data_IF_525283603825
#
_entry.id   IF_525283603825
#
_cell.length_a   1.000
_cell.length_b   1.000
_cell.length_c   1.000
_cell.angle_alpha   90.00
_cell.angle_beta   90.00
_cell.angle_gamma   90.00
#
_symmetry.space_group_name_H-M   'P 1'
#
loop_
_entity.id
_entity.type
_entity.pdbx_description
1 polymer ?
#
# COMPACT_ATOMS: atom_id res chain seq x y z
N UNK A 1 20.68 4.20 29.49
CA UNK A 1 20.67 2.42 28.88
C UNK A 1 20.13 2.99 27.67
N UNK A 2 21.02 3.34 26.82
CA UNK A 2 20.37 4.13 25.04
C UNK A 2 20.03 2.67 24.44
N UNK A 3 18.45 2.76 24.16
CA UNK A 3 17.77 2.54 23.05
C UNK A 3 18.15 2.94 21.49
N UNK A 4 19.56 2.77 20.65
CA UNK A 4 19.32 3.01 19.67
C UNK A 4 18.04 2.79 18.80
N UNK A 5 17.11 3.76 18.55
CA UNK A 5 16.18 3.31 17.84
C UNK A 5 16.60 3.72 16.29
N UNK A 6 17.65 3.12 16.16
CA UNK A 6 18.66 3.70 14.79
C UNK A 6 17.47 3.15 13.16
N UNK A 7 16.59 4.32 13.13
CA UNK A 7 15.63 4.38 11.69
C UNK A 7 16.20 5.25 11.01
N UNK A 8 17.45 5.25 10.50
CA UNK A 8 18.05 6.41 9.73
C UNK A 8 17.95 5.44 8.04
N UNK A 9 16.83 6.29 7.50
CA UNK A 9 16.57 6.24 5.86
C UNK A 9 16.24 7.04 5.52
N UNK A 10 16.80 7.67 4.34
CA UNK A 10 16.27 8.67 3.56
C UNK A 10 15.08 7.68 2.44
N UNK A 11 14.36 6.83 2.76
CA UNK A 11 13.30 6.38 2.22
C UNK A 11 12.19 6.10 3.04
N UNK A 12 11.06 6.56 2.58
CA UNK A 12 9.66 6.79 3.14
C UNK A 12 9.73 4.86 2.53
N UNK A 13 9.68 3.90 3.37
CA UNK A 13 8.79 2.85 3.42
C UNK A 13 7.63 2.47 2.20
N UNK A 14 8.29 1.25 1.14
CA UNK A 14 6.97 1.78 0.44
C UNK A 14 6.49 0.18 0.58
N UNK A 15 5.02 -0.28 0.45
CA UNK A 15 4.44 -1.52 0.29
C UNK A 15 3.51 -1.52 -0.72
N UNK A 16 3.55 -3.00 -1.30
CA UNK A 16 2.91 -3.19 -2.20
C UNK A 16 2.16 -4.90 -1.90
N UNK A 17 0.16 -3.91 -2.46
CA UNK A 17 -0.31 -5.38 -1.54
C UNK A 17 -1.08 -5.85 -2.64
N UNK A 18 -0.23 -7.01 -2.93
CA UNK A 18 -1.46 -7.65 -3.53
C UNK A 18 -2.58 -8.67 -3.46
N UNK A 19 -3.48 -8.10 -3.89
CA UNK A 19 -4.84 -8.89 -3.74
C UNK A 19 -5.51 -9.66 -4.58
N UNK A 20 -5.61 -10.97 -3.78
CA UNK A 20 -6.45 -12.05 -4.24
C UNK A 20 -7.85 -12.51 -2.92
N UNK A 21 -8.86 -11.66 -4.19
CA UNK A 21 -10.12 -11.64 -3.85
C UNK A 21 -10.80 -12.60 -4.88
N UNK A 22 -11.91 -13.06 -4.19
CA UNK A 22 -13.05 -13.87 -4.93
C UNK A 22 -14.54 -13.35 -4.68
N UNK A 23 -14.21 -12.50 -4.33
CA UNK A 23 -15.65 -11.75 -4.28
C UNK A 23 -16.04 -10.19 -4.95
N UNK A 24 -17.46 -10.54 -5.30
CA UNK A 24 -18.02 -9.12 -6.10
C UNK A 24 -18.62 -8.43 -4.86
N UNK A 25 -18.58 -6.81 -4.66
CA UNK A 25 -18.95 -5.94 -3.90
C UNK A 25 -20.25 -5.49 -4.22
N UNK A 26 -21.50 -6.06 -5.01
CA UNK A 26 -23.05 -5.58 -4.50
C UNK A 26 -23.58 -6.34 -5.39
N UNK A 27 -24.07 -7.20 -4.44
CA UNK A 27 -25.14 -7.71 -3.71
C UNK A 27 -26.27 -6.60 -3.34
N UNK A 28 -27.79 -6.44 -3.85
CA UNK A 28 -28.51 -5.44 -3.87
C UNK A 28 -28.85 -5.77 -2.10
N UNK A 29 -29.06 -5.11 -1.43
CA UNK A 29 -29.25 -5.41 0.13
C UNK A 29 -30.43 -5.80 0.49
N UNK A 30 -31.45 -5.42 -0.41
CA UNK A 30 -32.55 -6.24 0.03
C UNK A 30 -33.42 -7.37 -0.88
N UNK A 31 -32.35 -7.36 -2.14
CA UNK A 31 -32.62 -8.83 -2.56
C UNK A 31 -31.52 -9.80 -2.99
N UNK A 32 -30.04 -9.09 -2.35
CA UNK A 32 -29.12 -10.38 -2.85
C UNK A 32 -28.73 -10.24 -3.52
N UNK A 33 -28.89 -10.22 -5.07
CA UNK A 33 -29.05 -10.42 -6.54
C UNK A 33 -27.83 -9.68 -6.81
N UNK A 34 -26.79 -9.90 -7.44
CA UNK A 34 -25.38 -9.39 -8.50
C UNK A 34 -26.27 -8.21 -9.00
N UNK A 35 -25.44 -6.77 -9.01
CA UNK A 35 -26.36 -5.90 -9.43
C UNK A 35 -24.89 -5.22 -10.65
N UNK A 36 -25.77 -5.60 -12.28
CA UNK A 36 -24.78 -5.78 -12.76
C UNK A 36 -24.34 -4.38 -13.51
N UNK A 37 -24.65 -3.20 -12.97
CA UNK A 37 -24.84 -2.01 -13.35
C UNK A 37 -23.31 -1.16 -12.53
N UNK A 38 -22.87 -1.90 -11.61
CA UNK A 38 -21.49 -1.53 -10.89
C UNK A 38 -20.58 -2.71 -10.78
N UNK A 39 -19.70 -2.62 -10.90
CA UNK A 39 -18.22 -3.53 -10.46
C UNK A 39 -17.40 -2.81 -9.23
N UNK A 40 -17.37 -4.11 -8.17
CA UNK A 40 -16.81 -3.20 -7.16
C UNK A 40 -15.90 -4.65 -6.19
N UNK A 41 -14.25 -4.52 -6.01
CA UNK A 41 -14.09 -5.48 -5.24
C UNK A 41 -14.67 -5.77 -3.58
N UNK A 42 -15.06 -7.18 -3.54
CA UNK A 42 -15.42 -7.77 -2.12
C UNK A 42 -14.70 -8.07 -0.92
N UNK A 43 -15.31 -7.81 -0.06
CA UNK A 43 -14.64 -8.85 1.16
C UNK A 43 -13.62 -7.73 1.66
N UNK A 44 -12.14 -7.85 2.42
CA UNK A 44 -11.67 -6.79 3.01
C UNK A 44 -11.23 -5.43 2.21
N UNK A 45 -11.16 -5.73 1.13
CA UNK A 45 -10.52 -4.77 -0.21
C UNK A 45 -11.50 -3.22 0.29
N UNK A 46 -12.83 -2.83 0.55
CA UNK A 46 -13.27 -1.68 1.26
C UNK A 46 -12.77 -1.46 2.95
N UNK A 47 -11.84 -2.42 3.47
CA UNK A 47 -11.66 -2.26 4.74
C UNK A 47 -10.20 -1.96 4.88
N UNK A 48 -9.41 -2.32 3.71
CA UNK A 48 -8.00 -1.49 3.16
C UNK A 48 -7.60 -0.86 3.02
N UNK A 49 -9.30 -0.30 2.03
CA UNK A 49 -9.30 1.25 1.15
C UNK A 49 -9.49 2.05 2.24
N UNK A 50 -10.32 2.40 3.31
CA UNK A 50 -10.90 3.10 4.36
C UNK A 50 -9.41 3.19 5.41
N UNK A 51 -8.67 1.46 5.57
CA UNK A 51 -7.66 2.22 6.49
C UNK A 51 -6.41 2.93 5.64
N UNK A 52 -6.26 2.80 4.47
CA UNK A 52 -4.87 3.49 3.64
C UNK A 52 -5.76 4.95 3.95
N UNK A 53 -6.52 5.45 3.62
CA UNK A 53 -7.13 6.51 3.73
C UNK A 53 -7.55 7.44 5.17
N UNK A 54 -7.77 6.65 5.76
CA UNK A 54 -8.04 7.35 7.37
C UNK A 54 -6.38 7.59 8.37
N UNK A 55 -5.67 6.58 7.72
CA UNK A 55 -4.11 6.84 7.89
C UNK A 55 -3.49 7.60 6.97
N UNK A 56 -3.91 8.22 6.29
CA UNK A 56 -2.99 8.88 5.16
C UNK A 56 -2.13 7.82 4.52
N UNK A 57 -2.15 6.84 4.40
CA UNK A 57 -1.10 5.57 3.74
C UNK A 57 -0.97 5.05 2.55
N UNK A 58 -1.94 5.66 1.70
CA UNK A 58 -2.32 6.08 0.41
C UNK A 58 -1.09 6.20 -0.39
N UNK A 59 -0.10 6.97 0.35
CA UNK A 59 1.23 7.63 -0.86
C UNK A 59 2.07 6.54 -1.06
N UNK A 60 2.14 5.78 0.30
CA UNK A 60 3.37 4.46 0.64
C UNK A 60 2.51 3.15 0.52
N UNK A 61 1.45 3.08 0.45
CA UNK A 61 0.87 1.26 0.20
C UNK A 61 0.46 1.98 -1.31
N UNK A 62 0.78 0.73 -2.32
CA UNK A 62 -0.03 0.56 -3.76
C UNK A 62 -1.21 -0.94 -3.36
N UNK A 63 -2.20 -0.49 -3.72
CA UNK A 63 -3.09 -1.88 -3.78
C UNK A 63 -3.07 -2.12 -4.89
N UNK A 64 -2.75 -3.49 -5.48
CA UNK A 64 -2.86 -4.30 -6.60
C UNK A 64 -3.54 -5.31 -6.66
N UNK A 65 -4.31 -5.70 -7.57
CA UNK A 65 -4.92 -6.57 -8.08
C UNK A 65 -4.42 -8.08 -9.01
N UNK A 66 -3.95 -9.32 -9.32
CA UNK A 66 -3.54 -9.97 -10.48
C UNK A 66 -4.83 -9.53 -11.60
N UNK A 67 -4.47 -9.98 -12.91
CA UNK A 67 -5.29 -9.41 -13.81
C UNK A 67 -5.76 -11.27 -14.18
N UNK A 68 -5.54 -12.33 -13.45
CA UNK A 68 -6.56 -13.25 -13.62
C UNK A 68 -7.51 -13.24 -12.54
N UNK A 69 -7.65 -12.73 -11.80
CA UNK A 69 -8.56 -12.43 -10.47
C UNK A 69 -9.33 -11.46 -10.93
N UNK A 70 -9.21 -9.96 -11.96
CA UNK A 70 -10.54 -9.47 -12.59
C UNK A 70 -11.13 -10.15 -13.63
N UNK A 71 -10.40 -11.16 -14.38
CA UNK A 71 -10.93 -11.75 -15.83
C UNK A 71 -12.36 -13.09 -15.29
N UNK A 72 -11.80 -13.64 -13.72
CA UNK A 72 -12.59 -14.13 -13.22
C UNK A 72 -13.64 -13.97 -12.42
N UNK A 73 -13.70 -12.08 -12.05
CA UNK A 73 -14.97 -11.98 -11.50
C UNK A 73 -15.60 -11.61 -12.61
N UNK A 74 -15.29 -10.47 -13.71
CA UNK A 74 -15.88 -10.61 -15.19
C UNK A 74 -16.21 -11.90 -15.62
N UNK A 75 -15.95 -13.21 -15.77
CA UNK A 75 -16.66 -14.51 -15.80
C UNK A 75 -17.61 -15.35 -14.98
N UNK A 76 -17.52 -15.20 -13.50
CA UNK A 76 -18.30 -14.77 -12.79
C UNK A 76 -19.86 -13.76 -12.60
N UNK A 77 -19.69 -12.80 -13.24
CA UNK A 77 -20.41 -11.81 -13.07
C UNK A 77 -21.55 -12.57 -14.64
N UNK A 78 -20.54 -12.68 -15.66
CA UNK A 78 -21.17 -13.09 -17.08
C UNK A 78 -22.23 -14.42 -16.94
N UNK A 79 -21.47 -15.05 -16.61
CA UNK A 79 -22.30 -16.61 -16.30
C UNK A 79 -23.51 -16.41 -15.22
N UNK A 80 -23.42 -15.66 -14.01
CA UNK A 80 -24.89 -15.84 -13.47
C UNK A 80 -25.80 -14.65 -14.33
N UNK A 81 -25.27 -13.48 -15.02
CA UNK A 81 -25.85 -13.02 -15.93
C UNK A 81 -27.07 -14.09 -16.69
N UNK A 82 -26.40 -15.12 -17.54
CA UNK A 82 -26.70 -16.07 -18.51
C UNK A 82 -27.56 -16.82 -17.93
N UNK A 83 -27.09 -17.40 -16.43
CA UNK A 83 -28.26 -17.86 -15.59
C UNK A 83 -29.41 -17.29 -14.94
N UNK A 84 -29.40 -15.71 -14.68
CA UNK A 84 -30.83 -14.99 -14.64
C UNK A 84 -31.40 -15.13 -15.46
N UNK A 85 -30.77 -14.70 -16.76
CA UNK A 85 -31.77 -14.59 -18.26
C UNK A 85 -32.35 -16.03 -18.32
N UNK A 86 -32.30 -17.15 -18.25
CA UNK A 86 -32.89 -18.57 -18.41
C UNK A 86 -33.91 -18.33 -17.09
N UNK A 87 -33.60 -18.02 -16.10
CA UNK A 87 -34.51 -17.98 -14.76
C UNK A 87 -35.46 -17.25 -15.29
N UNK A 88 -35.31 -16.05 -15.21
CA UNK A 88 -36.50 -15.03 -15.71
C UNK A 88 -37.08 -15.87 -16.95
N UNK A 89 -36.93 -16.09 -18.13
CA UNK A 89 -37.52 -16.64 -19.29
C UNK A 89 -38.20 -18.40 -18.62
N UNK A 90 -37.66 -19.10 -17.91
CA UNK A 90 -39.07 -19.83 -17.30
C UNK A 90 -39.87 -19.08 -16.84
N UNK A 91 -39.63 -18.48 -15.64
CA UNK A 91 -40.60 -17.72 -14.40
C UNK A 91 -41.51 -16.97 -15.69
N UNK A 92 -40.83 -16.22 -16.80
CA UNK A 92 -41.83 -15.62 -17.33
C UNK A 92 -43.23 -16.91 -18.07
N UNK A 93 -42.64 -18.08 -18.31
CA UNK A 93 -43.26 -18.98 -19.73
C UNK A 93 -44.14 -20.08 -18.28
N UNK A 94 -44.04 -19.64 -17.36
CA UNK A 94 -45.28 -20.09 -15.76
C UNK A 94 -46.00 -18.94 -15.73
N UNK A 95 -45.97 -17.55 -15.58
CA UNK A 95 -46.60 -16.66 -15.06
C UNK A 95 -47.27 -16.67 -16.47
N UNK A 96 -46.99 -16.43 -17.51
CA UNK A 96 -47.89 -16.43 -18.63
C UNK A 96 -49.44 -17.76 -18.84
N UNK A 97 -48.77 -18.70 -17.99
CA UNK A 97 -49.79 -19.48 -17.86
C UNK A 97 -51.70 -19.03 -16.74
N UNK A 98 -50.93 -17.69 -15.91
CA UNK A 98 -52.02 -17.22 -14.91
C UNK A 98 -52.98 -16.49 -15.75
N UNK A 99 -53.87 -16.49 -15.83
CA UNK A 99 -55.03 -15.79 -16.49
C UNK A 99 -54.73 -14.40 -15.65
N UNK A 100 -55.10 -13.36 -16.68
CA UNK A 100 -54.52 -12.03 -16.33
C UNK A 100 -53.70 -11.53 -15.70
N UNK A 101 -52.43 -11.86 -15.96
CA UNK A 101 -50.79 -11.67 -15.31
C UNK A 101 -50.16 -12.00 -16.76
N UNK A 102 -50.19 -10.54 -16.86
CA UNK A 102 -49.08 -9.90 -18.31
C UNK A 102 -47.43 -9.68 -17.74
N UNK A 103 -46.85 -10.69 -17.81
CA UNK A 103 -45.24 -10.50 -17.21
C UNK A 103 -44.86 -10.70 -18.73
N UNK A 104 -43.90 -10.10 -18.56
CA UNK A 104 -42.74 -9.67 -19.90
C UNK A 104 -41.69 -9.19 -19.82
N UNK A 105 -40.73 -10.13 -20.02
CA UNK A 105 -39.22 -9.57 -20.09
C UNK A 105 -38.69 -9.99 -21.42
N UNK A 106 -38.08 -8.29 -22.12
CA UNK A 106 -37.07 -8.73 -22.48
C UNK A 106 -35.64 -7.94 -22.52
N UNK A 107 -34.70 -8.54 -22.53
CA UNK A 107 -33.16 -7.77 -22.64
C UNK A 107 -33.37 -7.29 -24.63
N UNK A 108 -33.01 -6.23 -24.50
CA UNK A 108 -32.99 -5.56 -25.33
C UNK A 108 -31.83 -6.01 -26.50
N UNK A 109 -32.77 -6.86 -28.27
CA UNK A 109 -32.01 -6.96 -29.30
C UNK A 109 -30.51 -6.75 -29.49
N UNK A 110 -29.67 -6.99 -29.62
CA UNK A 110 -28.21 -6.61 -29.57
C UNK A 110 -27.17 -6.23 -28.47
N UNK A 111 -27.73 -6.57 -27.10
CA UNK A 111 -26.77 -5.71 -25.83
C UNK A 111 -26.37 -7.56 -25.90
N UNK A 112 -25.11 -6.94 -25.72
CA UNK A 112 -23.92 -7.36 -25.08
C UNK A 112 -23.35 -7.55 -24.20
N UNK A 113 -23.97 -8.40 -22.75
CA UNK A 113 -23.13 -8.21 -21.43
C UNK A 113 -22.04 -8.35 -21.29
N UNK A 114 -20.97 -9.32 -22.26
CA UNK A 114 -19.53 -8.84 -22.22
C UNK A 114 -19.11 -7.21 -22.30
N UNK A 115 -19.19 -6.90 -23.36
CA UNK A 115 -18.90 -5.80 -23.28
C UNK A 115 -19.35 -4.84 -22.19
N UNK A 116 -20.49 -5.17 -21.68
CA UNK A 116 -20.98 -4.02 -20.67
C UNK A 116 -20.04 -4.48 -19.51
N UNK A 117 -20.18 -5.65 -19.07
CA UNK A 117 -19.10 -5.85 -18.19
C UNK A 117 -17.38 -5.22 -18.15
N UNK A 118 -16.82 -5.74 -19.22
CA UNK A 118 -15.76 -5.41 -19.49
C UNK A 118 -15.56 -3.70 -19.12
N UNK A 119 -16.51 -2.90 -19.85
CA UNK A 119 -16.73 -1.31 -19.87
C UNK A 119 -16.90 -1.21 -18.52
N UNK A 120 -18.06 -1.84 -17.23
CA UNK A 120 -17.68 -1.09 -16.30
C UNK A 120 -16.59 -1.59 -15.45
N UNK A 121 -15.98 -2.63 -15.43
CA UNK A 121 -14.95 -3.46 -14.83
C UNK A 121 -13.30 -2.41 -15.17
N UNK A 122 -13.49 -1.91 -16.35
CA UNK A 122 -12.43 -1.04 -16.80
C UNK A 122 -12.95 0.53 -16.15
N UNK A 123 -14.00 1.31 -16.04
CA UNK A 123 -14.09 2.21 -15.49
C UNK A 123 -13.75 1.83 -14.18
N UNK A 124 -14.08 1.06 -13.38
CA UNK A 124 -13.65 1.06 -12.03
C UNK A 124 -12.79 0.93 -11.83
N UNK A 125 -11.66 0.00 -12.45
CA UNK A 125 -10.04 0.07 -12.40
C UNK A 125 -9.55 1.55 -12.38
N UNK A 126 -9.87 2.36 -13.41
CA UNK A 126 -9.46 3.54 -13.62
C UNK A 126 -9.81 4.73 -12.58
N UNK A 127 -11.18 4.46 -12.35
CA UNK A 127 -11.44 5.28 -11.21
C UNK A 127 -10.74 5.09 -9.70
N UNK A 128 -11.11 3.83 -9.57
CA UNK A 128 -10.10 3.39 -7.91
C UNK A 128 -8.40 3.67 -8.33
N UNK A 129 -8.25 4.11 -9.09
CA UNK A 129 -6.36 3.65 -9.86
C UNK A 129 -5.74 2.74 -9.52
N UNK A 130 -6.63 1.52 -9.53
CA UNK A 130 -6.09 0.04 -9.23
C UNK A 130 -4.77 -0.39 -10.00
N UNK A 131 -3.60 -0.74 -9.65
CA UNK A 131 -2.69 -1.64 -10.40
C UNK A 131 -3.15 -2.93 -10.18
N UNK A 132 -3.41 -3.00 -11.81
CA UNK A 132 -3.32 -4.35 -12.58
C UNK A 132 -2.48 -5.20 -12.58
N UNK A 133 -1.72 -6.17 -11.50
CA UNK A 133 -0.41 -7.01 -11.94
C UNK A 133 -1.15 -7.52 -13.29
N UNK A 134 0.00 -7.30 -14.69
CA UNK A 134 -0.37 -8.28 -15.89
C UNK A 134 0.85 -8.24 -15.92
N UNK A 135 1.09 -9.64 -17.11
CA UNK A 135 2.29 -10.58 -17.52
C UNK A 135 2.36 -9.89 -19.02
N UNK A 136 3.56 -9.36 -19.31
CA UNK A 136 4.00 -8.70 -20.56
C UNK A 136 3.92 -9.67 -21.28
N UNK A 137 3.31 -9.81 -22.58
CA UNK A 137 2.40 -10.78 -23.63
C UNK A 137 3.83 -11.77 -24.60
N UNK A 138 4.94 -11.13 -23.94
CA UNK A 138 6.36 -12.04 -24.64
C UNK A 138 6.94 -12.97 -23.74
N UNK A 139 6.59 -13.01 -22.60
CA UNK A 139 6.46 -13.61 -21.73
C UNK A 139 5.45 -15.01 -21.28
N UNK A 140 3.87 -14.76 -21.96
CA UNK A 140 3.05 -15.18 -21.84
C UNK A 140 3.01 -17.21 -22.06
N UNK A 141 4.36 -17.56 -22.89
CA UNK A 141 4.80 -18.78 -23.44
C UNK A 141 6.03 -19.49 -22.30
N UNK A 142 5.99 -18.72 -22.00
CA UNK A 142 7.30 -19.18 -20.63
C UNK A 142 6.58 -18.89 -18.95
N UNK A 143 5.60 -18.17 -19.08
CA UNK A 143 4.43 -18.64 -17.87
C UNK A 143 4.13 -19.48 -17.99
N UNK A 144 3.09 -20.21 -19.05
CA UNK A 144 2.52 -21.48 -19.33
C UNK A 144 3.52 -22.42 -18.70
N UNK A 145 4.93 -22.52 -19.97
CA UNK A 145 5.82 -23.60 -19.34
C UNK A 145 5.91 -23.81 -18.16
N UNK A 146 6.10 -22.34 -17.01
CA UNK A 146 6.09 -22.84 -15.76
C UNK A 146 5.57 -23.09 -14.98
N UNK A 147 3.85 -22.40 -15.18
CA UNK A 147 3.16 -23.04 -14.70
C UNK A 147 2.56 -25.04 -15.07
N UNK A 148 2.61 -25.08 -16.37
CA UNK A 148 3.03 -26.82 -16.75
C UNK A 148 3.88 -27.43 -15.90
N UNK A 149 5.19 -26.95 -14.89
CA UNK A 149 6.37 -27.37 -14.55
C UNK A 149 5.98 -27.69 -13.61
N UNK A 150 5.66 -26.87 -12.80
CA UNK A 150 4.98 -26.55 -11.56
C UNK A 150 4.05 -28.01 -11.15
N UNK A 151 2.99 -27.78 -12.01
CA UNK A 151 1.82 -28.83 -12.10
C UNK A 151 2.55 -29.99 -12.11
N UNK A 152 3.31 -30.56 -12.93
CA UNK A 152 3.64 -31.66 -12.75
C UNK A 152 4.83 -32.48 -11.92
N UNK A 153 5.56 -31.31 -11.12
CA UNK A 153 6.59 -30.95 -9.99
C UNK A 153 5.79 -31.35 -8.78
N UNK A 154 4.68 -31.26 -8.78
CA UNK A 154 4.23 -30.78 -7.68
C UNK A 154 4.43 -30.05 -6.73
N UNK A 155 5.21 -28.57 -7.37
CA UNK A 155 5.54 -27.35 -6.55
C UNK A 155 4.24 -26.51 -6.34
N UNK A 156 4.55 -25.62 -5.21
CA UNK A 156 3.51 -24.93 -4.88
C UNK A 156 3.03 -23.35 -5.56
N UNK A 157 2.24 -23.12 -6.38
CA UNK A 157 0.86 -23.60 -5.51
C UNK A 157 -0.18 -25.20 -5.51
N UNK A 158 0.84 -25.89 -6.43
CA UNK A 158 0.14 -27.50 -6.35
C UNK A 158 1.02 -27.91 -5.02
N UNK A 159 0.30 -29.28 -4.60
CA UNK A 159 0.70 -30.46 -3.96
C UNK A 159 1.70 -31.29 -4.16
N UNK A 160 1.86 -31.75 -3.86
CA UNK A 160 3.12 -33.26 -3.98
C UNK A 160 2.64 -34.07 -5.17
N UNK A 161 0.93 -34.30 -5.37
CA UNK A 161 0.49 -35.12 -6.64
C UNK A 161 0.27 -34.07 -7.55
N UNK A 162 0.26 -32.50 -7.63
CA UNK A 162 0.25 -31.54 -8.67
C UNK A 162 -1.16 -31.60 -8.68
N UNK A 163 -2.16 -31.83 -7.38
CA UNK A 163 -3.26 -31.01 -7.00
C UNK A 163 -3.09 -29.65 -6.59
N UNK A 164 -4.22 -28.89 -7.26
CA UNK A 164 -4.14 -27.31 -6.48
C UNK A 164 -5.02 -26.60 -7.38
N UNK A 165 -5.18 -25.59 -6.74
CA UNK A 165 -6.23 -24.59 -7.27
C UNK A 165 -5.57 -23.75 -8.42
N UNK A 166 -5.97 -24.23 -9.99
CA UNK A 166 -5.20 -23.41 -10.95
C UNK A 166 -5.10 -21.90 -10.82
N UNK A 167 -6.09 -21.16 -10.41
CA UNK A 167 -6.45 -19.73 -10.05
C UNK A 167 -4.92 -19.36 -9.17
N UNK A 168 -4.64 -20.21 -7.67
CA UNK A 168 -3.33 -19.68 -7.04
C UNK A 168 -2.45 -19.78 -7.74
N UNK A 169 -2.01 -21.04 -8.62
CA UNK A 169 -0.90 -20.92 -9.42
C UNK A 169 -0.78 -20.15 -10.39
N UNK A 170 -1.78 -19.55 -11.18
CA UNK A 170 -1.91 -18.32 -12.04
C UNK A 170 -1.43 -17.36 -11.20
N UNK A 171 -1.86 -16.67 -10.11
CA UNK A 171 -2.04 -15.64 -9.58
C UNK A 171 -0.60 -15.45 -8.59
N UNK A 172 0.10 -16.96 -8.65
CA UNK A 172 1.50 -16.72 -8.30
C UNK A 172 2.92 -16.55 -9.32
N UNK A 173 2.28 -17.41 -10.71
CA UNK A 173 2.85 -17.32 -11.98
C UNK A 173 3.05 -15.31 -12.42
N UNK A 174 1.89 -15.03 -12.90
CA UNK A 174 1.56 -13.45 -12.62
C UNK A 174 2.10 -12.53 -11.70
N UNK A 175 2.57 -12.67 -10.49
CA UNK A 175 3.57 -12.15 -9.60
C UNK A 175 4.92 -12.21 -10.15
N UNK A 176 5.00 -13.36 -10.04
CA UNK A 176 6.52 -14.16 -10.37
C UNK A 176 6.84 -13.66 -11.80
N UNK A 177 6.46 -13.44 -12.89
CA UNK A 177 6.34 -12.59 -14.04
C UNK A 177 6.07 -11.21 -14.48
N UNK A 178 5.51 -10.38 -13.58
CA UNK A 178 5.55 -9.35 -13.61
C UNK A 178 6.83 -8.38 -13.38
N UNK A 179 7.09 -7.09 -13.71
CA UNK A 179 8.14 -5.96 -13.73
C UNK A 179 7.79 -4.68 -12.52
N UNK A 180 8.23 -4.09 -12.01
CA UNK A 180 8.04 -2.99 -11.00
C UNK A 180 7.68 -3.34 -9.95
N UNK A 181 8.84 -4.13 -9.20
CA UNK A 181 8.80 -4.25 -7.74
C UNK A 181 9.86 -3.36 -7.55
N UNK A 182 10.84 -2.45 -8.17
CA UNK A 182 11.89 -1.86 -7.76
C UNK A 182 11.62 -0.56 -6.86
N UNK A 183 10.29 0.13 -7.03
CA UNK A 183 10.15 0.87 -6.16
C UNK A 183 9.38 0.47 -4.96
N UNK A 184 9.45 -0.79 -4.70
CA UNK A 184 9.21 -1.13 -3.44
C UNK A 184 9.93 -2.31 -1.96
N UNK A 185 9.56 -1.35 -1.01
CA UNK A 185 10.40 -2.24 -0.13
C UNK A 185 10.02 -3.63 0.32
N UNK A 186 8.72 -3.53 0.43
CA UNK A 186 7.76 -4.71 0.86
C UNK A 186 6.39 -5.15 -0.10
N UNK A 187 6.68 -6.77 -0.34
CA UNK A 187 5.50 -7.04 -1.31
C UNK A 187 4.84 -7.93 0.18
N UNK A 188 3.53 -7.80 0.15
CA UNK A 188 2.22 -8.09 0.40
C UNK A 188 1.21 -9.06 -0.24
N UNK A 189 1.42 -10.63 -0.32
CA UNK A 189 0.26 -10.90 -0.60
C UNK A 189 -1.12 -10.84 0.25
N UNK A 190 -2.12 -10.88 0.28
CA UNK A 190 -3.44 -11.16 0.80
C UNK A 190 -4.17 -12.09 0.00
N UNK A 191 -4.01 -13.11 0.81
CA UNK A 191 -5.14 -14.44 0.66
C UNK A 191 -5.60 -15.36 1.63
N UNK A 192 -6.93 -16.04 1.06
CA UNK A 192 -7.38 -16.33 2.39
C UNK A 192 -6.62 -17.79 2.13
N UNK A 193 -5.65 -18.25 1.05
CA UNK A 193 -5.72 -19.54 0.72
C UNK A 193 -4.36 -19.48 1.06
N UNK A 194 -3.47 -19.25 2.15
CA UNK A 194 -1.75 -19.29 2.98
C UNK A 194 -1.26 -20.36 2.54
N UNK A 195 -1.62 -21.46 3.19
CA UNK A 195 -1.21 -22.72 2.93
C UNK A 195 -0.73 -23.34 1.74
N UNK A 196 -1.25 -22.62 0.32
CA UNK A 196 -1.49 -22.98 -1.28
C UNK A 196 0.05 -22.52 -1.48
N UNK A 197 0.45 -20.96 -0.59
CA UNK A 197 1.59 -20.18 -0.78
C UNK A 197 3.27 -20.16 -0.26
N UNK A 198 2.86 -21.49 0.34
CA UNK A 198 3.95 -22.26 1.37
C UNK A 198 5.31 -21.83 0.23
N UNK A 199 6.43 -21.46 0.56
CA UNK A 199 7.84 -21.68 -0.02
C UNK A 199 7.78 -20.69 -1.05
N UNK A 200 6.65 -20.23 -1.43
CA UNK A 200 6.67 -18.94 -2.75
C UNK A 200 7.44 -17.70 -2.38
N UNK A 201 7.38 -17.24 -0.98
CA UNK A 201 7.89 -16.38 -0.55
C UNK A 201 9.64 -16.07 -0.56
N UNK A 202 10.03 -17.42 -0.31
CA UNK A 202 11.33 -18.21 -0.67
C UNK A 202 11.64 -17.69 -1.78
N UNK A 203 11.05 -18.29 -3.12
CA UNK A 203 11.38 -18.08 -4.52
C UNK A 203 11.38 -16.77 -4.87
N UNK A 204 10.22 -15.96 -4.80
CA UNK A 204 10.09 -14.46 -4.91
C UNK A 204 11.63 -13.48 -4.54
N UNK A 205 11.98 -13.89 -3.08
CA UNK A 205 13.24 -13.21 -2.64
C UNK A 205 14.31 -13.83 -3.42
N UNK A 206 14.65 -14.89 -3.57
CA UNK A 206 15.44 -15.53 -4.10
C UNK A 206 15.37 -14.93 -6.06
N UNK A 207 14.82 -14.60 -6.12
CA UNK A 207 14.50 -13.81 -7.74
C UNK A 207 14.46 -12.63 -7.47
N UNK A 208 13.89 -11.84 -6.88
CA UNK A 208 13.67 -10.34 -7.10
C UNK A 208 14.65 -9.63 -6.02
N UNK A 209 15.06 -9.85 -4.62
CA UNK A 209 15.92 -10.00 -3.63
C UNK A 209 15.24 -8.60 -3.10
N UNK A 210 14.16 -8.86 -2.61
CA UNK A 210 12.84 -8.05 -2.06
C UNK A 210 11.95 -8.74 -1.20
N UNK A 211 11.51 -8.12 -0.12
CA UNK A 211 10.78 -8.72 1.11
C UNK A 211 9.46 -8.50 0.45
N UNK A 212 9.34 -10.45 0.73
CA UNK A 212 7.77 -10.95 0.38
C UNK A 212 7.06 -11.27 1.62
N UNK A 213 5.68 -11.39 1.86
CA UNK A 213 4.93 -11.63 2.51
C UNK A 213 3.68 -12.01 2.20
N UNK A 214 2.88 -12.70 3.15
CA UNK A 214 1.79 -13.58 2.79
C UNK A 214 1.25 -13.09 4.15
N UNK A 215 -0.21 -12.51 3.85
CA UNK A 215 -1.06 -11.92 5.11
C UNK A 215 -2.56 -12.52 5.32
N UNK A 216 -2.82 -13.68 5.69
CA UNK A 216 -4.49 -14.11 5.70
C UNK A 216 -5.37 -13.08 6.71
N UNK A 217 -6.56 -12.97 6.38
CA UNK A 217 -7.39 -12.55 7.48
C UNK A 217 -7.10 -10.86 7.71
N UNK A 218 -7.88 -9.57 7.59
CA UNK A 218 -8.00 -8.30 7.48
C UNK A 218 -7.09 -7.96 9.02
N UNK A 219 -7.40 -8.55 10.13
CA UNK A 219 -6.05 -8.64 11.15
C UNK A 219 -4.64 -8.75 11.40
N UNK A 220 -4.28 -9.52 10.67
CA UNK A 220 -2.87 -9.76 10.33
C UNK A 220 -2.57 -8.99 9.48
N UNK A 221 -3.18 -8.10 8.52
CA UNK A 221 -2.69 -7.09 7.66
C UNK A 221 -2.79 -5.46 8.08
N UNK A 222 -3.65 -5.45 8.85
CA UNK A 222 -3.74 -4.59 9.57
C UNK A 222 -2.70 -4.52 10.83
N UNK A 223 -2.70 -5.57 11.31
CA UNK A 223 -1.34 -5.40 12.39
C UNK A 223 0.50 -5.22 11.64
N UNK A 224 0.29 -6.14 10.59
CA UNK A 224 1.33 -5.83 9.23
C UNK A 224 2.19 -4.31 9.18
N UNK A 225 0.17 -3.63 9.16
CA UNK A 225 0.58 -1.91 8.60
C UNK A 225 0.76 -1.59 9.50
N UNK A 226 0.40 -1.79 10.85
CA UNK A 226 0.90 -0.88 12.09
C UNK A 226 2.24 -1.39 12.06
N UNK A 227 2.41 -2.38 12.26
CA UNK A 227 4.26 -2.62 12.43
C UNK A 227 4.86 -1.77 11.53
N UNK A 228 4.86 -1.89 10.23
CA UNK A 228 5.58 -0.67 9.50
C UNK A 228 5.01 0.51 9.76
N UNK A 229 3.74 1.01 10.01
CA UNK A 229 3.65 2.40 9.87
C UNK A 229 3.60 2.93 10.92
N UNK A 230 3.45 2.30 12.09
CA UNK A 230 3.00 2.48 13.44
C UNK A 230 3.73 3.91 13.81
N UNK A 231 5.22 3.75 13.65
CA UNK A 231 6.14 5.22 14.03
C UNK A 231 5.24 6.21 13.34
N UNK A 232 5.15 5.86 12.27
CA UNK A 232 4.85 7.02 11.38
C UNK A 232 3.46 7.86 11.52
N UNK A 233 2.18 6.66 11.99
CA UNK A 233 1.12 7.42 12.22
C UNK A 233 1.27 8.39 13.99
N UNK A 234 2.09 7.76 14.63
CA UNK A 234 2.52 8.43 15.69
C UNK A 234 3.10 9.30 15.66
N UNK A 235 4.20 9.80 14.75
CA UNK A 235 4.92 11.15 14.15
C UNK A 235 4.34 12.03 13.64
N UNK A 236 3.07 11.54 13.06
CA UNK A 236 2.21 12.06 11.79
C UNK A 236 2.45 13.66 11.98
N UNK A 237 1.89 13.87 13.04
CA UNK A 237 1.50 15.55 13.74
C UNK A 237 2.72 16.58 13.51
N UNK A 238 3.91 15.43 14.05
CA UNK A 238 5.20 16.27 14.30
C UNK A 238 5.45 16.64 12.54
N UNK A 239 5.59 15.64 12.16
CA UNK A 239 5.92 15.65 9.96
C UNK A 239 4.88 16.77 9.82
N UNK A 240 4.14 16.92 9.64
CA UNK A 240 2.70 18.19 9.53
C UNK A 240 3.80 19.57 10.15
N UNK A 241 3.77 19.49 11.45
CA UNK A 241 4.47 20.28 12.31
C UNK A 241 5.57 21.03 11.63
N UNK A 242 6.46 20.11 11.24
CA UNK A 242 7.35 20.36 10.30
C UNK A 242 7.91 21.21 9.34
N UNK A 243 6.08 21.10 8.66
CA UNK A 243 6.05 21.60 7.17
C UNK A 243 5.41 22.99 7.51
N UNK A 244 5.26 23.28 9.00
CA UNK A 244 4.87 24.59 9.23
C UNK A 244 5.40 25.92 9.05
N UNK A 245 4.72 26.85 8.89
CA UNK A 245 5.56 28.01 8.57
C UNK A 245 6.32 28.90 10.10
N UNK A 246 5.38 28.12 11.15
CA UNK A 246 6.21 28.31 12.52
C UNK A 246 7.08 27.96 12.60
N UNK A 247 7.13 26.40 12.53
CA UNK A 247 8.36 25.77 12.33
C UNK A 247 9.67 26.37 11.77
N UNK A 248 9.43 26.42 10.21
CA UNK A 248 9.82 26.83 9.35
C UNK A 248 10.80 28.84 9.62
N UNK A 249 10.29 29.23 10.44
CA UNK A 249 10.41 30.69 10.79
C UNK A 249 11.56 30.52 11.94
N UNK A 250 10.85 29.50 13.19
CA UNK A 250 11.64 29.23 13.94
C UNK A 250 13.51 28.68 13.98
N UNK A 251 12.86 27.63 13.29
CA UNK A 251 14.49 26.96 12.44
C UNK A 251 15.44 28.29 11.44
N UNK A 252 14.59 29.00 10.73
CA UNK A 252 15.45 29.79 9.87
C UNK A 252 15.90 31.15 11.28
N UNK A 253 14.93 31.22 12.32
CA UNK A 253 15.80 32.70 13.26
C UNK A 253 17.21 31.78 14.00
N UNK A 254 16.87 30.50 14.24
CA UNK A 254 17.86 29.88 14.93
C UNK A 254 19.25 29.63 13.64
N UNK A 255 19.00 29.45 12.95
CA UNK A 255 19.91 29.49 11.72
C UNK A 255 21.03 30.84 11.37
N UNK A 256 20.44 32.04 11.28
CA UNK A 256 20.46 33.31 11.49
C UNK A 256 21.49 33.51 12.66
N UNK A 257 21.09 32.78 13.93
CA UNK A 257 22.33 32.75 14.72
C UNK A 257 23.07 32.69 14.72
N UNK A 258 23.22 31.18 14.56
CA UNK A 258 24.75 30.62 13.77
C UNK A 258 25.55 31.14 13.16
N UNK A 259 26.95 31.21 13.73
CA UNK A 259 27.36 32.49 13.18
C UNK A 259 28.50 31.36 12.28
N UNK A 260 28.85 30.26 12.80
CA UNK A 260 30.19 29.19 12.82
C UNK A 260 29.61 27.69 13.04
N UNK A 261 30.23 27.18 11.85
CA UNK A 261 30.28 26.10 12.08
C UNK A 261 31.76 24.81 12.55
N UNK A 262 31.51 23.92 13.46
CA UNK A 262 32.38 22.90 13.66
C UNK A 262 32.64 21.80 12.41
N UNK A 263 33.59 21.87 12.12
CA UNK A 263 33.79 20.44 10.98
C UNK A 263 35.01 20.09 11.37
N UNK A 264 35.28 19.12 12.73
CA UNK A 264 36.14 18.40 13.43
C UNK A 264 37.31 19.17 14.23
N UNK A 265 38.34 19.52 12.80
CA UNK A 265 39.52 20.48 13.26
C UNK A 265 38.97 21.93 13.04
N UNK A 266 38.31 22.29 12.31
CA UNK A 266 38.28 23.64 11.95
C UNK A 266 37.23 24.37 12.00
N UNK A 267 36.83 25.50 12.34
CA UNK A 267 35.44 25.98 12.83
C UNK A 267 35.61 27.26 11.61
N UNK A 268 34.36 27.32 10.67
CA UNK A 268 34.28 28.12 9.62
C UNK A 268 33.13 29.09 9.93
N UNK A 269 33.19 30.36 9.21
CA UNK A 269 32.26 30.94 9.67
C UNK A 269 30.87 30.91 8.00
N UNK A 270 29.73 30.61 8.95
CA UNK A 270 28.57 30.83 7.84
C UNK A 270 28.60 31.90 7.19
N UNK A 271 28.13 32.28 5.99
CA UNK A 271 27.76 33.10 4.94
C UNK A 271 26.24 33.37 5.32
N UNK A 272 26.03 32.14 4.37
CA UNK A 272 24.67 31.97 4.12
C UNK A 272 24.08 30.05 4.36
N UNK A 273 22.95 30.57 4.26
CA UNK A 273 22.13 28.68 4.49
C UNK A 273 21.06 29.23 3.80
N UNK A 274 20.59 27.45 3.52
CA UNK A 274 19.25 27.25 2.47
C UNK A 274 18.78 25.74 3.28
N UNK A 275 17.41 26.42 3.60
CA UNK A 275 16.96 25.04 3.96
C UNK A 275 16.54 23.85 3.27
N UNK A 276 16.92 22.93 3.17
CA UNK A 276 16.33 21.89 1.60
C UNK A 276 15.20 21.07 2.16
N UNK A 277 15.12 20.73 2.83
CA UNK A 277 13.89 20.23 3.84
C UNK A 277 14.10 19.98 4.92
N UNK A 278 12.63 19.96 5.72
CA UNK A 278 12.29 20.56 6.99
C UNK A 278 11.88 18.91 7.25
N UNK A 279 12.28 17.86 8.64
CA UNK A 279 11.17 17.09 8.63
C UNK A 279 11.75 15.72 7.99
N UNK A 280 13.11 15.49 7.83
CA UNK A 280 13.55 14.24 6.68
C UNK A 280 13.46 13.25 7.61
N UNK A 281 13.76 13.45 8.71
CA UNK A 281 13.29 12.45 10.03
C UNK A 281 12.96 12.82 11.50
N UNK A 282 12.16 12.37 11.92
CA UNK A 282 11.65 12.39 13.63
C UNK A 282 12.12 11.25 14.49
N UNK A 283 12.74 11.83 15.57
CA UNK A 283 13.01 10.45 16.46
C UNK A 283 12.17 10.89 17.89
N UNK A 284 11.75 10.26 18.63
CA UNK A 284 11.46 10.15 20.05
C UNK A 284 12.33 10.14 20.92
N UNK A 285 12.76 10.93 22.09
CA UNK A 285 13.54 10.69 23.07
C UNK A 285 13.31 11.12 24.25
N UNK A 286 12.80 10.29 25.37
CA UNK A 286 12.97 10.50 26.86
C UNK A 286 13.88 10.82 27.31
N UNK A 287 13.78 12.20 27.77
CA UNK A 287 15.32 12.80 28.53
C UNK A 287 14.05 13.35 29.86
N UNK A 288 15.33 12.99 30.70
CA UNK A 288 15.40 13.53 32.30
C UNK A 288 15.58 14.64 32.54
N UNK A 289 14.41 16.41 32.49
CA UNK A 289 15.30 17.51 32.68
C UNK A 289 14.68 17.98 33.84
N UNK A 290 15.61 18.69 34.53
CA UNK A 290 15.64 19.42 35.86
C UNK A 290 16.94 19.06 36.57
N UNK A 291 17.40 20.37 37.95
CA UNK A 291 18.40 19.78 38.78
C UNK A 291 17.96 18.18 39.45
N UNK A 292 19.03 17.66 40.11
CA UNK A 292 19.32 16.51 41.08
C UNK A 292 18.31 16.02 42.08
N UNK A 293 17.31 17.50 42.25
CA UNK A 293 16.29 17.15 43.54
C UNK A 293 14.55 17.21 42.68
N UNK A 294 14.70 17.81 41.26
CA UNK A 294 13.41 18.01 40.79
C UNK A 294 13.97 17.80 39.16
N UNK A 295 13.68 16.03 38.95
CA UNK A 295 14.05 15.73 37.33
C UNK A 295 12.59 15.53 37.17
N UNK A 296 12.35 15.92 35.98
CA UNK A 296 10.97 15.03 34.89
C UNK A 296 11.27 14.49 34.11
N UNK A 297 10.72 13.89 33.51
CA UNK A 297 10.62 12.79 32.26
C UNK A 297 9.65 13.87 31.23
N UNK A 298 10.86 14.15 29.89
CA UNK A 298 9.67 14.98 29.15
C UNK A 298 10.14 13.94 27.88
N UNK A 299 9.13 13.84 26.83
CA UNK A 299 9.44 13.33 25.26
C UNK A 299 9.41 14.43 24.51
N UNK A 300 10.47 13.88 23.84
CA UNK A 300 11.70 14.89 23.09
C UNK A 300 11.22 14.50 21.65
N UNK A 301 11.07 14.78 20.32
CA UNK A 301 10.94 14.58 19.34
C UNK A 301 11.86 15.78 18.57
N UNK A 302 13.09 15.14 18.15
CA UNK A 302 13.75 15.47 17.42
C UNK A 302 13.55 15.20 16.02
N UNK A 303 13.32 16.56 15.50
CA UNK A 303 13.23 17.14 13.57
C UNK A 303 14.24 17.32 13.64
N UNK A 304 14.89 16.56 12.04
CA UNK A 304 15.74 16.02 11.41
C UNK A 304 16.16 17.32 10.24
N UNK A 305 16.18 18.29 9.74
CA UNK A 305 16.37 19.25 8.87
C UNK A 305 17.39 19.29 7.69
N UNK A 306 17.83 19.50 7.30
CA UNK A 306 18.81 19.23 5.73
C UNK A 306 18.78 20.46 5.38
N UNK A 307 20.02 21.02 5.60
CA UNK A 307 20.72 22.73 5.43
C UNK A 307 21.52 22.52 4.89
N UNK A 308 22.05 23.34 3.65
CA UNK A 308 22.67 23.85 2.70
C UNK A 308 23.20 25.23 3.47
N UNK A 309 24.55 25.04 3.50
CA UNK A 309 25.26 26.06 4.10
C UNK A 309 26.40 26.63 3.32
N UNK A 310 26.62 27.86 3.07
CA UNK A 310 27.85 28.54 2.33
C UNK A 310 28.83 29.03 3.24
N UNK A 311 30.14 28.88 3.21
CA UNK A 311 30.92 29.05 4.27
C UNK A 311 31.65 30.09 3.87
N UNK A 312 32.49 31.29 4.57
CA UNK A 312 33.50 31.95 4.14
C UNK A 312 34.16 31.83 2.85
N UNK A 313 34.87 30.85 2.87
CA UNK A 313 35.93 30.27 1.53
C UNK A 313 34.82 30.00 0.39
N UNK A 314 33.60 30.23 0.02
CA UNK A 314 32.73 29.66 -0.94
C UNK A 314 32.28 28.28 -1.12
N UNK A 315 33.14 27.77 0.23
CA UNK A 315 32.20 26.16 0.10
C UNK A 315 30.91 25.87 0.17
N UNK A 316 30.08 25.04 -0.38
CA UNK A 316 28.95 24.58 0.35
C UNK A 316 29.40 23.12 0.75
N UNK A 317 28.85 23.17 2.27
CA UNK A 317 28.44 21.73 2.93
C UNK A 317 26.52 21.68 3.29
N UNK A 318 26.45 19.87 3.42
CA UNK A 318 25.22 20.31 3.59
C UNK A 318 25.14 19.20 4.70
N UNK A 319 24.55 19.65 5.56
CA UNK A 319 24.34 19.06 7.32
C UNK A 319 22.87 18.83 7.74
N UNK A 320 23.18 17.91 8.97
CA UNK A 320 21.21 17.89 9.35
C UNK A 320 21.57 19.04 10.61
N UNK A 321 20.74 19.65 10.82
CA UNK A 321 20.11 20.59 11.69
C UNK A 321 19.25 19.68 12.61
N UNK A 322 18.91 19.92 13.98
CA UNK A 322 18.17 19.05 14.72
C UNK A 322 17.47 19.38 15.34
N UNK A 323 16.06 19.94 15.55
CA UNK A 323 15.49 20.58 16.89
C UNK A 323 14.81 19.65 17.41
N UNK A 324 14.83 19.90 18.52
CA UNK A 324 14.61 18.85 19.24
C UNK A 324 13.09 20.37 20.10
N UNK A 325 11.61 19.04 19.93
CA UNK A 325 10.09 19.87 20.73
C UNK A 325 9.42 19.12 21.12
N UNK A 326 9.11 19.22 22.31
CA UNK A 326 8.08 18.67 23.39
C UNK A 326 6.54 17.87 22.37
N UNK A 327 5.56 17.62 23.64
CA UNK A 327 4.41 17.13 22.76
C UNK A 327 3.30 19.00 22.86
N UNK A 328 3.90 19.74 23.34
CA UNK A 328 3.12 20.91 22.55
C UNK A 328 3.50 21.41 21.83
N UNK A 329 4.91 20.97 20.79
CA UNK A 329 5.32 21.55 20.48
C UNK A 329 5.82 22.92 20.22
N UNK A 330 6.76 23.20 21.86
CA UNK A 330 7.23 23.93 22.07
C UNK A 330 8.91 23.64 21.39
N UNK A 331 9.86 24.75 21.53
CA UNK A 331 11.27 24.02 20.89
C UNK A 331 11.90 24.45 22.78
N UNK A 332 13.19 23.31 22.65
CA UNK A 332 13.64 22.87 23.44
C UNK A 332 15.44 23.15 22.79
N UNK A 333 15.90 22.92 22.04
CA UNK A 333 17.16 22.36 21.83
C UNK A 333 17.37 22.63 20.32
N UNK A 334 18.48 23.23 19.70
CA UNK A 334 19.12 23.07 18.44
C UNK A 334 20.24 23.05 18.22
N UNK A 335 21.01 22.20 17.44
CA UNK A 335 22.03 22.10 16.92
C UNK A 335 22.61 21.09 15.34
N UNK A 336 23.63 21.63 14.56
CA UNK A 336 23.58 20.93 13.75
C UNK A 336 24.59 19.34 14.10
N UNK A 337 24.06 18.46 13.24
CA UNK A 337 24.81 17.14 13.65
C UNK A 337 25.81 16.69 12.50
#
# INVERSE_FOLDING_TARGET
>A
MFIRCGVSKDMIYKTLIIFDTNRIRKTDEHSKEIIYSDFKFGGDYGRLRNYLEENELEQYVTVAVPSCVVEELKSQMFRQFVKDKKTTGILQSKLSKIKDINFSYNVKSGFKIEDYITNTTEEYIKREELLIITVDETKHADLLKSLKIRMYRGQKPFDEEGRGNLKDALIWEEIMWASGYDGYDQIILYTNNEKDFTGCPKEFIEKYNKSFDIQKEWVNLQTKLEEIYGEYNELKDYYKFAKTDYFRDHLTQQLKQEKFINLGVETKKIQYFEVLDCGMDIKCDVREIGDDDHAYEVELFEIYTKVSLILEDNTTIVRNYVVSVDDNKEFWFNCFE
#
